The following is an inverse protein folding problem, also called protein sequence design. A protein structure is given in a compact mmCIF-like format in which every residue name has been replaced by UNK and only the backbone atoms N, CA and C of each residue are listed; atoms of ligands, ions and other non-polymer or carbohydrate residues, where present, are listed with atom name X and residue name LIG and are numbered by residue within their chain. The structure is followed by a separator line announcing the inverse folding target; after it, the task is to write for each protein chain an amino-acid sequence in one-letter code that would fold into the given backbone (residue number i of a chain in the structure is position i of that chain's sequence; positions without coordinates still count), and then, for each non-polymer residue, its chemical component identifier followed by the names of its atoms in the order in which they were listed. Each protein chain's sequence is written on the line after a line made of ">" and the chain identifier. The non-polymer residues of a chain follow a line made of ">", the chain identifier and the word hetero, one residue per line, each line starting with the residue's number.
data_IF_437371154531
#
_entry.id   IF_437371154531
#
_cell.length_a   1.000
_cell.length_b   1.000
_cell.length_c   1.000
_cell.angle_alpha   90.00
_cell.angle_beta   90.00
_cell.angle_gamma   90.00
#
_symmetry.space_group_name_H-M   'P 1'
#
loop_
_entity.id
_entity.type
_entity.pdbx_description
1 polymer ?
#
# COMPACT_ATOMS: atom_id res chain seq x y z
N UNK A 1 2.75 37.54 5.90
CA UNK A 1 3.33 36.42 5.99
C UNK A 1 3.26 35.03 5.72
N UNK A 2 3.64 34.36 5.21
CA UNK A 2 2.80 32.92 4.45
C UNK A 2 3.05 32.35 5.29
N UNK A 3 2.42 31.96 5.99
CA UNK A 3 1.71 30.58 6.79
C UNK A 3 2.38 29.41 6.70
N UNK A 4 3.16 28.63 7.43
CA UNK A 4 3.79 27.41 6.95
C UNK A 4 2.63 26.69 6.86
N UNK A 5 2.18 26.14 5.26
CA UNK A 5 1.58 24.56 4.99
C UNK A 5 1.78 23.46 6.26
N UNK A 6 0.67 22.75 6.63
CA UNK A 6 0.65 21.73 7.15
C UNK A 6 1.72 20.89 6.72
N UNK A 7 2.38 20.51 7.61
CA UNK A 7 3.22 19.33 7.45
C UNK A 7 3.02 18.55 6.17
N UNK A 8 2.85 18.01 5.12
CA UNK A 8 2.53 17.42 4.15
C UNK A 8 2.56 15.67 4.77
N UNK A 9 1.13 15.39 5.28
CA UNK A 9 1.28 14.08 5.85
C UNK A 9 2.00 13.16 4.09
N UNK A 10 2.73 12.32 5.39
CA UNK A 10 3.50 11.87 4.64
C UNK A 10 2.82 10.69 3.80
N UNK A 11 3.24 10.94 2.93
CA UNK A 11 1.76 10.57 1.69
C UNK A 11 2.17 9.20 1.51
N UNK A 12 1.54 7.97 2.67
CA UNK A 12 2.02 6.71 2.51
C UNK A 12 0.92 5.95 1.57
N UNK A 13 1.29 4.86 0.48
CA UNK A 13 1.00 4.27 -0.39
C UNK A 13 0.48 2.40 0.22
N UNK A 14 -0.82 2.42 0.05
CA UNK A 14 -1.01 1.07 0.75
C UNK A 14 -1.46 0.12 -0.75
N UNK A 15 -1.07 -0.79 -1.03
CA UNK A 15 -1.08 -1.35 -2.27
C UNK A 15 -1.68 -3.03 -1.82
N UNK A 16 -2.87 -3.47 -1.87
CA UNK A 16 -3.32 -4.58 -1.55
C UNK A 16 -3.22 -5.86 -3.26
N UNK A 17 -1.91 -6.69 -3.20
CA UNK A 17 -2.07 -7.63 -4.34
C UNK A 17 -2.85 -8.67 -4.04
N UNK A 18 -3.97 -9.42 -4.76
CA UNK A 18 -4.89 -9.95 -4.82
C UNK A 18 -5.31 -10.66 -5.63
N UNK A 19 -5.96 -11.67 -5.86
CA UNK A 19 -6.21 -12.26 -7.13
C UNK A 19 -8.29 -12.61 -7.10
N UNK A 20 -8.50 -12.52 -8.30
CA UNK A 20 -10.10 -12.90 -8.01
C UNK A 20 -10.40 -13.90 -7.89
N UNK A 21 -9.20 -15.44 -8.15
CA UNK A 21 -9.89 -16.71 -7.74
C UNK A 21 -9.74 -16.76 -5.62
N UNK A 22 -9.00 -15.80 -5.34
CA UNK A 22 -8.75 -16.19 -3.92
C UNK A 22 -10.02 -15.59 -2.85
N UNK A 23 -10.72 -16.68 -2.28
CA UNK A 23 -11.66 -16.13 -1.38
C UNK A 23 -11.33 -15.30 -0.06
N UNK A 24 -10.38 -15.45 0.58
CA UNK A 24 -9.87 -14.71 1.53
C UNK A 24 -9.64 -13.23 0.92
N UNK A 25 -9.39 -12.91 -0.46
CA UNK A 25 -8.93 -11.55 -1.23
C UNK A 25 -10.98 -11.11 -0.82
N UNK A 26 -11.63 -11.68 -1.74
CA UNK A 26 -12.73 -11.52 -1.89
C UNK A 26 -13.52 -10.77 -0.27
N UNK A 27 -13.21 -11.63 0.84
CA UNK A 27 -13.72 -10.81 2.10
C UNK A 27 -12.81 -9.37 2.27
N UNK A 28 -11.27 -9.63 2.44
CA UNK A 28 -10.32 -8.68 2.88
C UNK A 28 -10.68 -7.60 1.67
N UNK A 29 -11.27 -7.43 0.56
CA UNK A 29 -11.69 -6.26 -0.01
C UNK A 29 -12.55 -5.51 0.71
N UNK A 30 -13.84 -6.34 1.35
CA UNK A 30 -14.90 -5.19 1.84
C UNK A 30 -13.42 -4.38 3.34
N UNK A 31 -12.97 -4.94 4.23
CA UNK A 31 -12.60 -4.31 5.17
C UNK A 31 -11.37 -3.03 4.99
N UNK A 32 -10.70 -4.27 3.50
CA UNK A 32 -10.00 -2.69 2.88
C UNK A 32 -10.56 -1.60 2.74
N UNK A 33 -11.68 -1.28 1.79
CA UNK A 33 -12.35 -0.21 1.26
C UNK A 33 -13.02 0.19 2.51
N UNK A 34 -13.54 -0.37 3.95
CA UNK A 34 -13.84 0.65 5.15
C UNK A 34 -12.59 1.37 5.47
N UNK A 35 -11.16 0.49 5.53
CA UNK A 35 -10.12 0.98 6.51
C UNK A 35 -9.56 2.16 5.64
N UNK A 36 -9.73 2.39 4.00
CA UNK A 36 -9.27 3.31 3.27
C UNK A 36 -10.48 4.60 3.45
N UNK A 37 -11.50 4.32 3.67
CA UNK A 37 -12.48 5.07 4.22
C UNK A 37 -12.23 6.30 5.24
N UNK A 38 -11.61 5.50 6.02
CA UNK A 38 -11.17 5.87 7.86
C UNK A 38 -9.59 6.66 7.97
N UNK A 39 -9.13 6.07 6.79
CA UNK A 39 -7.41 6.49 6.61
C UNK A 39 -7.44 7.75 5.76
N UNK A 40 -7.75 9.35 6.27
CA UNK A 40 -6.89 9.99 5.60
C UNK A 40 -5.70 10.56 5.15
N UNK A 41 -5.43 10.96 4.33
CA UNK A 41 -3.68 11.02 4.17
C UNK A 41 -3.26 10.14 3.06
N UNK A 42 -3.29 8.71 3.48
CA UNK A 42 -3.30 7.52 2.73
C UNK A 42 -4.18 7.43 0.85
N UNK A 43 -2.94 6.61 0.20
CA UNK A 43 -3.12 5.96 -0.58
C UNK A 43 -3.73 4.46 -0.66
N UNK A 44 -4.82 3.90 -0.71
CA UNK A 44 -4.85 2.93 -0.62
C UNK A 44 -5.10 2.19 -2.48
N UNK A 45 -4.52 1.65 -2.95
CA UNK A 45 -4.58 0.48 -3.99
C UNK A 45 -5.17 -0.69 -3.98
N UNK A 46 -6.05 -1.28 -4.92
CA UNK A 46 -6.49 -2.36 -4.87
C UNK A 46 -5.77 -2.97 -6.36
N UNK A 47 -5.19 -4.31 -5.82
CA UNK A 47 -4.20 -4.49 -7.68
C UNK A 47 -4.66 -5.99 -7.58
N UNK A 48 -5.43 -6.50 -8.33
CA UNK A 48 -5.73 -7.93 -9.05
C UNK A 48 -4.69 -8.50 -9.77
N UNK A 49 -3.46 -8.97 -9.55
CA UNK A 49 -2.30 -9.94 -10.22
C UNK A 49 -3.06 -10.43 -11.45
N UNK A 50 -4.31 -10.82 -11.63
CA UNK A 50 -4.68 -11.57 -12.98
C UNK A 50 -4.84 -9.95 -14.11
N UNK A 51 -5.49 -9.01 -13.73
CA UNK A 51 -6.05 -7.58 -14.66
C UNK A 51 -4.20 -6.92 -14.47
N UNK A 52 -3.78 -6.63 -13.60
CA UNK A 52 -2.83 -5.48 -13.27
C UNK A 52 -1.25 -6.38 -13.67
N UNK A 53 -1.11 -7.97 -13.80
CA UNK A 53 -0.39 -8.23 -14.16
C UNK A 53 1.52 -7.28 -14.47
N UNK A 54 1.61 -6.61 -15.29
CA UNK A 54 2.47 -5.92 -16.20
C UNK A 54 3.08 -4.94 -14.57
N UNK A 55 2.02 -4.72 -13.92
CA UNK A 55 2.28 -3.63 -13.39
C UNK A 55 3.02 -4.03 -12.10
N UNK A 56 2.73 -5.24 -11.82
CA UNK A 56 3.13 -6.76 -10.77
C UNK A 56 4.97 -6.89 -11.06
N UNK A 57 4.35 -7.23 -12.09
CA UNK A 57 5.77 -7.70 -13.05
C UNK A 57 7.28 -6.92 -12.76
N UNK A 58 8.13 -7.33 -12.20
CA UNK A 58 8.79 -8.76 -11.99
C UNK A 58 8.35 -9.47 -10.22
N UNK A 59 7.55 -8.97 -9.96
CA UNK A 59 7.38 -9.44 -8.65
C UNK A 59 6.73 -10.49 -8.59
N UNK A 60 7.16 -11.81 -8.05
CA UNK A 60 6.48 -12.80 -7.84
C UNK A 60 5.93 -13.17 -6.27
N UNK A 61 4.68 -12.77 -6.25
CA UNK A 61 3.97 -13.19 -5.18
C UNK A 61 3.09 -14.62 -4.64
N UNK A 62 3.67 -15.23 -4.17
CA UNK A 62 3.26 -17.17 -4.14
C UNK A 62 1.98 -16.81 -2.79
N UNK A 63 1.71 -16.22 -2.28
CA UNK A 63 0.90 -16.12 -1.22
C UNK A 63 -0.03 -14.58 -1.09
N UNK A 64 -1.40 -14.45 -1.06
CA UNK A 64 -2.48 -13.90 -1.46
C UNK A 64 -3.14 -13.49 -0.10
N UNK A 65 -3.37 -12.59 0.69
CA UNK A 65 -3.31 -10.77 0.12
C UNK A 65 -1.99 -10.94 0.53
N UNK A 66 -0.98 -10.10 -0.51
CA UNK A 66 0.09 -9.35 0.02
C UNK A 66 0.08 -8.20 0.30
N UNK A 67 0.29 -7.26 0.95
CA UNK A 67 0.56 -6.37 1.33
C UNK A 67 1.60 -5.35 1.30
N UNK A 68 1.65 -4.23 0.45
CA UNK A 68 2.96 -3.86 0.16
C UNK A 68 2.44 -1.78 0.63
N UNK A 69 2.93 -1.68 1.98
CA UNK A 69 3.33 -0.23 2.07
C UNK A 69 4.51 0.45 2.26
N UNK A 70 4.44 1.44 1.25
CA UNK A 70 5.31 2.58 0.63
C UNK A 70 5.10 4.08 1.21
N UNK A 71 6.23 4.41 1.91
CA UNK A 71 6.18 5.71 2.08
C UNK A 71 7.15 6.26 1.24
N UNK A 72 6.34 7.40 -0.08
CA UNK A 72 7.19 8.00 -1.06
C UNK A 72 7.89 6.89 -1.52
N UNK A 73 9.33 6.65 -2.00
CA UNK A 73 9.77 5.98 -3.11
C UNK A 73 10.41 4.47 -2.19
N UNK A 74 10.08 4.42 -0.73
CA UNK A 74 10.51 3.27 -0.15
C UNK A 74 9.52 2.63 0.61
N UNK A 75 9.69 1.24 0.34
CA UNK A 75 8.69 0.09 1.10
C UNK A 75 8.90 0.21 2.65
N UNK A 76 7.98 0.54 2.96
CA UNK A 76 8.07 0.18 4.80
C UNK A 76 7.42 -1.18 4.93
N UNK A 77 7.15 -1.51 4.35
CA UNK A 77 6.54 -3.06 4.44
C UNK A 77 5.98 -3.74 3.14
N UNK A 78 6.41 -4.93 3.01
CA UNK A 78 6.25 -5.64 2.14
C UNK A 78 5.75 -7.41 2.70
N UNK A 79 4.34 -7.45 2.47
CA UNK A 79 4.37 -9.05 2.60
C UNK A 79 2.96 -9.23 2.86
N UNK A 80 2.76 -10.73 3.72
CA UNK A 80 1.67 -11.31 3.11
C UNK A 80 1.22 -10.99 4.84
N UNK A 81 -0.16 -10.26 4.88
CA UNK A 81 -0.85 -10.10 6.20
C UNK A 81 -2.38 -11.28 6.46
N UNK A 82 -1.90 -11.92 7.31
CA UNK A 82 -3.22 -12.67 7.66
C UNK A 82 -4.17 -12.09 7.78
N UNK A 83 -5.70 -12.27 7.15
CA UNK A 83 -6.90 -11.23 7.25
C UNK A 83 -7.62 -10.38 8.32
N UNK A 84 -6.26 -9.97 9.17
CA UNK A 84 -6.72 -8.95 10.58
C UNK A 84 -6.30 -7.97 9.69
N UNK A 85 -7.22 -7.45 9.61
CA UNK A 85 -7.06 -5.59 8.89
C UNK A 85 -6.53 -4.75 9.91
N UNK A 86 -7.04 -4.91 11.45
CA UNK A 86 -6.63 -4.08 12.71
C UNK A 86 -4.94 -4.17 12.34
N UNK A 87 -4.13 -5.08 11.91
CA UNK A 87 -3.13 -5.16 11.95
C UNK A 87 -2.14 -4.40 11.21
N UNK A 88 -2.90 -4.16 9.55
CA UNK A 88 -2.64 -3.24 8.53
C UNK A 88 -3.00 -1.89 9.31
N UNK A 89 -3.68 -1.64 9.75
CA UNK A 89 -4.36 -0.43 10.85
C UNK A 89 -3.18 -0.07 11.27
N UNK A 90 -2.97 -0.85 12.42
CA UNK A 90 -1.43 0.13 13.18
C UNK A 90 -0.16 0.17 12.58
N UNK A 91 0.02 -1.05 11.66
CA UNK A 91 1.04 -0.68 10.78
C UNK A 91 1.12 0.97 10.06
N UNK A 92 0.05 0.87 9.33
CA UNK A 92 -0.29 2.43 9.01
C UNK A 92 0.18 3.35 9.47
N UNK A 93 -0.62 3.63 10.71
CA UNK A 93 -0.93 4.59 11.73
C UNK A 93 0.80 4.52 12.36
N UNK A 94 1.42 4.00 12.70
CA UNK A 94 3.12 3.70 12.69
C UNK A 94 3.91 4.43 12.04
N UNK A 95 3.78 4.26 10.77
CA UNK A 95 4.45 5.33 9.58
C UNK A 95 3.41 6.76 9.22
N UNK A 96 2.77 6.73 9.54
CA UNK A 96 1.70 8.30 9.49
C UNK A 96 2.43 9.15 10.32
N UNK A 97 2.71 8.52 11.73
CA UNK A 97 3.65 9.57 12.92
C UNK A 97 5.49 9.77 12.39
N UNK A 98 5.72 8.52 11.38
CA UNK A 98 7.20 8.89 11.27
C UNK A 98 8.06 7.97 11.97
N UNK A 99 7.35 7.11 12.71
CA UNK A 99 8.21 6.26 13.63
C UNK A 99 8.62 4.74 13.51
N UNK A 100 8.33 4.55 11.98
CA UNK A 100 8.43 2.95 12.03
C UNK A 100 9.47 2.80 11.20
N UNK A 101 10.56 1.40 10.92
CA UNK A 101 11.56 0.95 10.06
C UNK A 101 11.22 1.12 8.77
N UNK A 102 12.06 1.13 8.06
CA UNK A 102 11.91 0.84 6.98
C UNK A 102 12.47 -0.35 6.43
N UNK A 103 11.75 -0.89 5.46
CA UNK A 103 11.64 -2.19 5.10
C UNK A 103 12.44 -2.02 3.79
N UNK A 104 13.76 -3.42 3.80
CA UNK A 104 14.84 -3.41 2.69
C UNK A 104 13.24 -3.40 1.39
N UNK A 105 14.19 -3.17 0.46
CA UNK A 105 13.96 -2.13 -0.39
C UNK A 105 14.05 -2.65 -2.17
N UNK A 106 13.88 -3.60 -2.68
CA UNK A 106 14.74 -4.38 -3.68
C UNK A 106 13.93 -3.71 -4.95
N UNK A 107 14.75 -3.47 -5.97
CA UNK A 107 14.72 -2.45 -7.21
C UNK A 107 13.45 -2.60 -7.78
N UNK A 108 12.85 -4.24 -7.46
CA UNK A 108 12.15 -4.30 -8.18
C UNK A 108 10.75 -3.90 -7.38
N UNK A 109 10.49 -3.78 -6.02
CA UNK A 109 9.37 -3.69 -5.31
C UNK A 109 9.26 -1.88 -5.61
N UNK A 110 10.47 -1.01 -5.96
CA UNK A 110 10.85 0.26 -5.83
C UNK A 110 10.18 0.89 -7.69
N UNK A 111 10.47 -0.10 -8.64
CA UNK A 111 9.37 -0.19 -9.40
C UNK A 111 8.44 0.03 -9.59
N UNK A 112 7.73 -1.25 -8.82
CA UNK A 112 6.48 -1.14 -8.17
C UNK A 112 5.76 0.21 -7.64
N UNK A 113 6.55 0.35 -6.59
CA UNK A 113 5.97 1.96 -6.12
C UNK A 113 6.23 2.71 -6.86
N UNK A 114 7.24 3.32 -7.59
CA UNK A 114 6.77 4.01 -8.75
C UNK A 114 5.90 4.45 -9.90
N UNK A 115 5.25 2.89 -10.19
CA UNK A 115 4.26 2.81 -11.07
C UNK A 115 2.93 2.96 -10.12
N UNK A 116 2.42 2.86 -8.79
CA UNK A 116 1.51 2.63 -8.30
C UNK A 116 1.33 4.28 -7.65
N UNK A 117 2.47 5.29 -8.04
CA UNK A 117 2.26 6.67 -7.61
C UNK A 117 1.93 7.20 -8.75
N UNK A 118 2.54 7.15 -9.75
CA UNK A 118 1.92 7.41 -11.07
C UNK A 118 0.37 7.08 -11.50
N UNK A 119 -0.14 5.53 -11.08
CA UNK A 119 -1.26 5.31 -11.39
C UNK A 119 -1.97 5.71 -10.43
N UNK A 120 -1.96 6.15 -9.63
CA UNK A 120 -3.04 7.23 -8.05
C UNK A 120 -2.63 8.71 -8.19
N UNK A 121 -1.41 9.11 -9.49
CA UNK A 121 -1.53 10.69 -9.58
C UNK A 121 -2.86 10.97 -9.08
N UNK A 122 -2.76 11.99 -8.14
CA UNK A 122 -3.13 13.38 -7.77
C UNK A 122 -1.69 13.85 -7.72
N UNK A 123 -0.97 14.30 -8.80
CA UNK A 123 0.46 15.04 -8.40
C UNK A 123 0.37 15.91 -7.73
N UNK A 124 1.59 16.59 -7.15
CA UNK A 124 1.72 17.56 -6.46
C UNK A 124 0.87 18.97 -6.35
#
# INVERSE_FOLDING_TARGET
>A
MPMPAPPHPTALLVACLCAEWCSTCREYRTLFDQLAAHMAGVRFVWIDIEDDAELVDPIEVEDFPTILIASRNQAVFFGTVLPHIQTLQRLIETHQTGSGPAAPTDVEVKGLIDRLWQRTGTTP
#
